data_IF_487342317245
#
_entry.id   IF_487342317245
#
_cell.length_a   1.000
_cell.length_b   1.000
_cell.length_c   1.000
_cell.angle_alpha   90.00
_cell.angle_beta   90.00
_cell.angle_gamma   90.00
#
_symmetry.space_group_name_H-M   'P 1'
#
loop_
_entity.id
_entity.type
_entity.pdbx_description
1 polymer ?
#
# COMPACT_ATOMS: atom_id res chain seq x y z
N UNK A 1 13.94 -4.88 -2.09
CA UNK A 1 13.38 -3.52 -2.23
C UNK A 1 13.96 -2.75 -0.88
N UNK A 2 14.12 -1.52 -1.29
CA UNK A 2 14.10 -0.61 -0.22
C UNK A 2 13.37 0.30 0.60
N UNK A 3 13.85 0.08 1.61
CA UNK A 3 13.01 0.94 3.27
C UNK A 3 12.55 2.58 2.78
N UNK A 4 11.56 2.77 2.33
CA UNK A 4 11.12 4.45 2.27
C UNK A 4 11.38 4.67 3.80
N UNK A 5 11.24 5.86 3.88
CA UNK A 5 10.55 6.85 5.15
C UNK A 5 9.27 7.22 4.84
N UNK A 6 8.09 6.72 5.81
CA UNK A 6 6.97 7.83 5.48
C UNK A 6 6.76 9.07 5.43
N UNK A 7 7.65 9.56 6.75
CA UNK A 7 8.08 10.72 6.13
C UNK A 7 7.92 12.19 5.42
N UNK A 8 8.95 11.22 4.57
CA UNK A 8 9.37 11.62 3.44
C UNK A 8 7.66 11.96 2.36
N UNK A 9 6.67 11.26 2.95
CA UNK A 9 5.35 12.13 1.57
C UNK A 9 4.07 12.18 2.89
N UNK A 10 4.81 12.65 3.79
CA UNK A 10 3.87 13.54 5.16
C UNK A 10 3.00 11.99 5.80
N UNK A 11 3.39 11.15 6.19
CA UNK A 11 2.86 9.67 7.15
C UNK A 11 2.88 9.55 8.13
N UNK A 12 2.25 8.89 8.99
CA UNK A 12 2.55 8.85 9.73
C UNK A 12 3.77 7.35 10.08
N UNK A 13 4.86 7.87 10.90
CA UNK A 13 5.93 6.68 11.08
C UNK A 13 5.48 5.28 11.31
N UNK A 14 4.11 4.90 11.56
CA UNK A 14 3.91 3.44 11.71
C UNK A 14 3.54 2.83 10.27
N UNK A 15 3.17 3.99 9.11
CA UNK A 15 3.40 3.45 7.88
C UNK A 15 4.89 2.47 7.49
N UNK A 16 4.61 1.72 6.69
CA UNK A 16 6.10 0.99 6.27
C UNK A 16 5.62 1.31 4.47
N UNK A 17 6.56 1.41 4.16
CA UNK A 17 6.85 1.78 2.65
C UNK A 17 8.23 1.10 2.43
N UNK A 18 7.88 0.40 1.06
CA UNK A 18 9.27 -0.03 0.23
C UNK A 18 9.66 0.42 -0.77
N UNK A 19 10.68 0.51 -1.48
CA UNK A 19 10.46 1.25 -3.03
C UNK A 19 10.89 -0.32 -3.44
N UNK A 20 9.75 -0.41 -4.79
CA UNK A 20 10.13 -1.24 -5.70
C UNK A 20 11.03 -1.00 -6.66
N UNK A 21 10.76 0.43 -7.17
CA UNK A 21 11.38 1.12 -8.23
C UNK A 21 11.92 2.24 -8.12
N UNK A 22 11.96 2.75 -8.99
CA UNK A 22 12.48 4.69 -8.83
C UNK A 22 10.47 5.47 -9.10
N UNK A 23 9.66 5.09 -9.43
CA UNK A 23 8.51 5.01 -9.73
C UNK A 23 7.42 3.95 -9.11
N UNK A 24 8.12 3.47 -8.46
CA UNK A 24 6.93 2.25 -7.44
C UNK A 24 7.19 1.83 -6.36
N UNK A 25 6.45 2.15 -5.10
CA UNK A 25 6.73 2.07 -3.93
C UNK A 25 4.85 1.35 -3.19
N UNK A 26 5.68 0.22 -2.58
CA UNK A 26 4.79 -0.76 -2.07
C UNK A 26 4.21 0.09 -0.58
N UNK A 27 3.35 -0.01 -0.11
CA UNK A 27 2.55 -0.26 1.22
C UNK A 27 2.81 -1.68 1.67
N UNK A 28 3.24 -1.53 2.92
CA UNK A 28 3.67 -2.87 3.54
C UNK A 28 2.60 -3.01 4.47
N UNK A 29 2.12 -4.40 4.58
CA UNK A 29 0.99 -4.39 5.55
C UNK A 29 1.59 -6.29 5.83
N UNK A 30 1.77 -6.74 6.69
CA UNK A 30 2.44 -7.80 7.13
C UNK A 30 1.43 -8.23 8.27
N UNK A 31 0.44 -8.24 8.47
CA UNK A 31 -0.69 -9.10 9.31
C UNK A 31 -0.75 -10.22 8.94
N UNK A 32 -1.64 -10.76 10.38
CA UNK A 32 -2.01 -12.22 10.35
C UNK A 32 -3.69 -12.17 9.83
N UNK A 33 -4.55 -11.18 10.05
CA UNK A 33 -5.52 -10.53 10.17
C UNK A 33 -6.01 -11.03 8.50
N UNK A 34 -7.56 -11.03 8.27
CA UNK A 34 -7.47 -10.90 6.45
C UNK A 34 -7.64 -9.43 6.36
N UNK A 35 -7.15 -8.81 5.21
CA UNK A 35 -7.70 -7.26 4.98
C UNK A 35 -8.78 -7.34 4.35
N UNK A 36 -9.41 -6.04 5.13
CA UNK A 36 -10.97 -5.83 5.32
C UNK A 36 -11.56 -4.84 4.26
N UNK A 37 -11.98 -4.41 4.13
CA UNK A 37 -12.99 -3.06 2.82
C UNK A 37 -12.12 -1.60 4.38
N UNK A 38 -12.33 -1.74 5.13
CA UNK A 38 -11.83 -0.61 5.78
C UNK A 38 -10.47 -0.57 6.14
N UNK A 39 -9.75 -1.32 6.27
CA UNK A 39 -8.36 -1.28 6.22
C UNK A 39 -7.68 -0.65 4.09
N UNK A 40 -8.81 -1.71 3.22
CA UNK A 40 -8.39 -1.31 1.89
C UNK A 40 -8.48 0.27 1.77
N UNK A 41 -9.99 1.10 2.51
CA UNK A 41 -9.83 2.23 2.33
C UNK A 41 -8.60 3.30 2.95
N UNK A 42 -8.22 3.11 4.07
CA UNK A 42 -6.99 3.50 4.38
C UNK A 42 -5.51 3.14 3.31
N UNK A 43 -5.96 2.27 3.12
CA UNK A 43 -4.29 2.12 1.87
C UNK A 43 -4.66 2.63 0.47
N UNK A 44 -6.03 3.13 0.20
CA UNK A 44 -6.31 4.35 -0.68
C UNK A 44 -5.99 4.99 -0.40
N UNK A 45 -6.24 6.19 0.93
CA UNK A 45 -5.89 7.11 1.59
C UNK A 45 -4.43 7.17 1.82
N UNK A 46 -3.46 6.41 2.26
CA UNK A 46 -1.88 6.21 1.86
C UNK A 46 -1.71 6.37 0.77
N UNK A 47 -2.07 6.14 -0.54
CA UNK A 47 -1.44 5.98 -1.82
C UNK A 47 -1.94 7.27 -2.78
N UNK A 48 -2.82 8.10 -1.90
CA UNK A 48 -3.71 9.26 -2.54
C UNK A 48 -2.56 10.35 -1.96
N UNK A 49 -1.99 9.99 -0.77
CA UNK A 49 -0.89 11.21 0.03
C UNK A 49 0.29 10.70 -0.49
N UNK A 50 1.04 9.85 -0.88
CA UNK A 50 1.45 9.52 -1.84
C UNK A 50 1.81 9.92 -3.06
N UNK A 51 0.94 9.71 -3.86
CA UNK A 51 0.52 10.71 -5.15
C UNK A 51 0.62 11.71 -5.03
N UNK A 52 -0.04 12.79 -3.83
CA UNK A 52 -0.06 14.16 -3.96
C UNK A 52 1.25 14.73 -3.85
N UNK A 53 2.30 13.55 -3.38
CA UNK A 53 3.64 14.23 -3.21
C UNK A 53 4.58 14.00 -4.68
N UNK A 54 4.06 12.88 -5.06
CA UNK A 54 4.66 12.12 -6.39
C UNK A 54 3.60 11.62 -7.45
N UNK A 55 3.25 12.53 -8.25
CA UNK A 55 1.50 12.40 -8.92
C UNK A 55 2.00 11.34 -9.97
N UNK A 56 3.40 10.91 -10.40
CA UNK A 56 3.50 9.97 -11.34
C UNK A 56 3.85 8.52 -10.57
N UNK A 57 4.00 8.45 -8.87
CA UNK A 57 4.35 7.48 -8.48
C UNK A 57 3.41 6.80 -8.20
N UNK A 58 3.66 5.02 -8.63
CA UNK A 58 2.77 3.61 -8.82
C UNK A 58 2.36 3.34 -7.33
N UNK A 59 1.50 2.68 -6.82
CA UNK A 59 1.18 2.31 -5.41
C UNK A 59 1.03 0.83 -5.57
N UNK A 60 1.40 -0.43 -4.67
CA UNK A 60 1.10 -0.80 -4.58
C UNK A 60 0.74 -1.33 -3.45
N UNK A 61 0.23 -2.48 -2.45
CA UNK A 61 0.18 -3.05 -1.33
C UNK A 61 0.97 -4.57 -1.32
N UNK A 62 1.75 -4.62 -0.38
CA UNK A 62 2.36 -6.50 -0.27
C UNK A 62 1.44 -6.76 1.31
N UNK A 63 0.95 -7.83 1.18
CA UNK A 63 0.49 -8.03 2.22
C UNK A 63 0.96 -9.76 2.23
N UNK A 64 0.39 -10.47 3.86
CA UNK A 64 0.86 -11.62 4.05
C UNK A 64 -0.20 -12.44 3.91
N UNK A 65 -1.71 -12.22 4.37
CA UNK A 65 -2.66 -12.72 4.77
C UNK A 65 -4.11 -12.53 3.57
N UNK A 66 -4.65 -13.28 3.64
CA UNK A 66 -6.19 -12.92 2.15
C UNK A 66 -6.33 -11.85 2.65
N UNK A 67 -6.52 -11.49 1.33
CA UNK A 67 -7.99 -10.32 1.43
C UNK A 67 -9.34 -10.56 1.18
N UNK A 68 -10.31 -9.60 1.38
CA UNK A 68 -11.31 -10.25 0.83
C UNK A 68 -11.33 -9.52 -0.50
N UNK A 69 -12.54 -9.98 -1.28
CA UNK A 69 -13.07 -9.82 -2.91
C UNK A 69 -13.45 -8.25 -3.24
N UNK A 70 -14.04 -8.01 -2.00
CA UNK A 70 -14.10 -6.65 -2.19
C UNK A 70 -13.24 -5.43 -2.04
N UNK A 71 -12.40 -5.48 -0.79
CA UNK A 71 -11.11 -4.56 -0.69
C UNK A 71 -10.16 -5.03 -1.75
N UNK A 72 -9.76 -6.15 -2.56
CA UNK A 72 -9.48 -6.35 -3.44
C UNK A 72 -9.69 -5.54 -5.02
N UNK A 73 -10.73 -5.71 -4.84
CA UNK A 73 -11.87 -4.89 -5.97
C UNK A 73 -11.43 -3.37 -5.83
N UNK A 74 -11.76 -2.84 -4.66
CA UNK A 74 -11.48 -1.43 -4.09
C UNK A 74 -9.95 -0.85 -4.63
N UNK A 75 -8.96 -1.97 -4.36
CA UNK A 75 -7.92 -1.59 -4.73
C UNK A 75 -7.19 -1.51 -6.11
N UNK A 76 -7.98 -2.21 -6.31
CA UNK A 76 -7.95 -2.52 -8.58
C UNK A 76 -8.41 -1.64 -8.92
N UNK A 77 -9.94 -0.92 -8.65
CA UNK A 77 -10.74 0.15 -9.23
C UNK A 77 -9.88 1.40 -8.87
N UNK A 78 -8.87 1.26 -8.00
CA UNK A 78 -7.85 2.56 -7.26
C UNK A 78 -6.50 2.51 -8.16
N UNK A 79 -6.39 1.78 -9.08
CA UNK A 79 -5.32 1.47 -9.27
C UNK A 79 -3.87 1.05 -8.54
N UNK A 80 -4.45 0.35 -7.46
CA UNK A 80 -3.45 -0.09 -6.79
C UNK A 80 -3.05 -1.85 -7.16
N UNK A 81 -1.83 -2.41 -7.24
CA UNK A 81 -1.53 -3.72 -7.31
C UNK A 81 -1.56 -4.02 -6.25
N UNK A 82 -1.71 -5.27 -5.82
CA UNK A 82 -1.72 -6.20 -4.76
C UNK A 82 -0.30 -7.51 -4.76
N UNK A 83 0.27 -7.08 -3.76
CA UNK A 83 1.53 -8.25 -4.11
C UNK A 83 1.25 -9.23 -2.85
N UNK A 84 0.90 -10.53 -2.56
CA UNK A 84 0.99 -11.56 -1.99
C UNK A 84 2.56 -11.89 -1.53
N UNK A 85 2.53 -11.72 -0.26
CA UNK A 85 4.31 -12.08 0.23
C UNK A 85 3.84 -13.04 1.52
N UNK A 86 4.33 -14.55 1.62
CA UNK A 86 4.59 -15.06 2.99
C UNK A 86 5.07 -14.39 3.67
N UNK A 87 4.67 -14.93 4.93
CA UNK A 87 5.66 -14.85 5.98
C UNK A 87 6.56 -15.90 6.55
#
# INVERSE_FOLDING_TARGET
>A
MKLVNASDYNLPSRVILRAVDENHIAIVKLIKSRIIQKDAAKIVEIARQIQSVDADMKVSLVCSSAICSKSLTLLKNEGIGVIIEEL
#
